data_IF_491028333578
#
_entry.id   IF_491028333578
#
_cell.length_a   1.000
_cell.length_b   1.000
_cell.length_c   1.000
_cell.angle_alpha   90.00
_cell.angle_beta   90.00
_cell.angle_gamma   90.00
#
_symmetry.space_group_name_H-M   'P 1'
#
loop_
_entity.id
_entity.type
_entity.pdbx_description
1 polymer ?
#
# COMPACT_ATOMS: atom_id res chain seq x y z
N UNK A 1 -1.06 -2.35 3.49
CA UNK A 1 -0.67 -0.87 2.54
C UNK A 1 0.73 -1.42 2.33
N UNK A 2 1.27 -0.92 0.70
CA UNK A 2 2.83 -0.76 0.66
C UNK A 2 3.04 0.54 -0.27
N UNK A 3 4.24 1.02 0.40
CA UNK A 3 4.71 2.50 -0.61
C UNK A 3 6.51 2.55 -0.35
N UNK A 4 7.10 3.18 -0.87
CA UNK A 4 8.49 3.45 -0.93
C UNK A 4 9.27 4.34 -1.71
N UNK A 5 10.47 4.73 -1.09
CA UNK A 5 10.75 6.11 -1.79
C UNK A 5 12.37 5.56 -2.14
N UNK A 6 13.00 5.85 -3.55
CA UNK A 6 14.36 5.66 -3.69
C UNK A 6 14.53 4.18 -4.65
N UNK A 7 13.67 3.29 -4.36
CA UNK A 7 13.60 1.99 -4.73
C UNK A 7 13.26 2.03 -6.23
N UNK A 8 13.82 1.49 -7.33
CA UNK A 8 13.69 1.46 -8.46
C UNK A 8 12.46 -0.19 -8.70
N UNK A 9 12.15 -0.38 -9.80
CA UNK A 9 11.28 -0.91 -10.52
C UNK A 9 11.75 -2.38 -10.09
N UNK A 10 12.86 -2.78 -10.01
CA UNK A 10 13.19 -4.43 -10.03
C UNK A 10 13.04 -4.48 -8.57
N UNK A 11 13.55 -3.53 -7.24
CA UNK A 11 13.22 -3.58 -6.15
C UNK A 11 11.69 -3.98 -5.49
N UNK A 12 11.33 -3.27 -6.36
CA UNK A 12 9.66 -3.28 -6.13
C UNK A 12 9.03 -4.73 -6.63
N UNK A 13 9.66 -5.30 -7.40
CA UNK A 13 9.39 -6.70 -7.88
C UNK A 13 9.96 -7.50 -7.23
N UNK A 14 11.12 -7.56 -6.93
CA UNK A 14 11.88 -8.11 -5.50
C UNK A 14 11.13 -8.46 -4.21
N UNK A 15 10.38 -6.89 -3.57
CA UNK A 15 9.92 -7.28 -2.64
C UNK A 15 7.99 -7.75 -2.87
N UNK A 16 7.31 -8.13 -4.09
CA UNK A 16 6.55 -8.30 -4.29
C UNK A 16 6.46 -9.49 -4.37
N UNK A 17 7.65 -10.17 -4.95
CA UNK A 17 8.09 -11.63 -5.24
C UNK A 17 7.95 -12.11 -4.05
N UNK A 18 8.40 -11.75 -2.93
CA UNK A 18 9.23 -12.17 -1.49
C UNK A 18 7.89 -11.91 -0.71
N UNK A 19 6.84 -11.24 -1.22
CA UNK A 19 5.58 -11.29 -0.42
C UNK A 19 4.35 -12.70 -0.38
N UNK A 20 4.59 -12.66 -1.84
CA UNK A 20 3.81 -13.72 -2.70
C UNK A 20 4.45 -15.30 -2.43
N UNK A 21 5.77 -15.18 -2.60
CA UNK A 21 6.42 -16.78 -1.90
C UNK A 21 6.03 -17.10 -0.35
N UNK A 22 5.80 -15.90 0.29
CA UNK A 22 5.40 -16.04 1.87
C UNK A 22 4.10 -16.43 1.96
N UNK A 23 3.25 -16.54 0.73
CA UNK A 23 1.92 -16.60 1.05
C UNK A 23 0.99 -15.37 1.48
N UNK A 24 1.60 -14.44 1.82
CA UNK A 24 0.79 -13.46 2.64
C UNK A 24 -0.11 -12.35 1.59
N UNK A 25 0.64 -12.23 0.59
CA UNK A 25 -0.27 -12.11 -0.69
C UNK A 25 -1.88 -12.24 -0.62
N UNK A 26 -1.98 -13.90 -0.51
CA UNK A 26 -3.32 -14.48 -0.38
C UNK A 26 -3.68 -14.53 0.89
N UNK A 27 -3.60 -13.80 1.52
CA UNK A 27 -3.79 -13.88 3.13
C UNK A 27 -4.79 -12.35 3.00
N UNK A 28 -4.61 -11.36 2.53
CA UNK A 28 -5.39 -10.09 2.17
C UNK A 28 -6.32 -10.13 2.08
N UNK A 29 -6.91 -9.03 2.68
CA UNK A 29 -8.38 -9.02 2.66
C UNK A 29 -8.80 -7.68 1.48
N UNK A 30 -7.89 -7.16 1.33
CA UNK A 30 -7.68 -5.79 0.59
C UNK A 30 -6.20 -4.98 0.78
N UNK A 31 -6.01 -4.21 -0.31
CA UNK A 31 -4.25 -4.19 -0.43
C UNK A 31 -4.73 -2.44 -1.14
N UNK A 32 -3.87 -1.63 -0.65
CA UNK A 32 -3.24 -0.48 -0.89
C UNK A 32 -2.12 -0.46 -1.38
N UNK A 33 -1.68 0.21 -2.18
CA UNK A 33 -0.23 0.97 -2.79
C UNK A 33 -0.08 2.50 -2.68
N UNK A 34 0.64 3.00 -1.67
CA UNK A 34 0.54 4.41 -1.48
C UNK A 34 1.33 5.08 -2.87
N UNK A 35 2.27 5.51 -2.56
CA UNK A 35 2.96 6.65 -4.15
C UNK A 35 3.97 5.68 -3.56
N UNK A 36 4.79 5.28 -5.07
CA UNK A 36 6.32 4.89 -4.96
C UNK A 36 7.46 6.12 -5.34
N UNK A 37 8.18 7.17 -4.91
CA UNK A 37 8.35 8.34 -5.40
C UNK A 37 10.09 8.22 -5.23
N UNK A 38 10.67 8.82 -6.04
CA UNK A 38 12.03 9.22 -6.16
C UNK A 38 12.77 8.26 -6.97
N UNK A 39 11.82 6.96 -7.66
CA UNK A 39 11.80 5.91 -8.43
C UNK A 39 13.37 5.94 -9.24
N UNK A 40 14.81 6.32 -9.32
CA UNK A 40 16.10 5.84 -9.88
C UNK A 40 16.07 5.01 -10.47
N UNK A 41 16.54 4.83 -11.76
CA UNK A 41 16.68 3.63 -12.47
C UNK A 41 18.29 2.99 -11.88
N UNK A 42 18.15 1.74 -11.13
CA UNK A 42 19.62 1.67 -10.55
C UNK A 42 20.62 0.86 -11.44
N UNK A 43 20.29 0.62 -12.31
CA UNK A 43 20.46 -0.15 -13.60
C UNK A 43 20.93 0.67 -14.94
N UNK A 44 22.06 0.32 -15.62
CA UNK A 44 22.52 1.27 -16.75
C UNK A 44 21.30 0.74 -17.88
N UNK A 45 20.45 -0.27 -17.89
CA UNK A 45 19.26 -0.85 -18.59
C UNK A 45 18.09 -0.35 -18.04
N UNK A 46 17.31 0.36 -19.02
CA UNK A 46 16.05 0.65 -19.04
C UNK A 46 15.25 -1.26 -18.36
N UNK A 47 14.15 -0.66 -17.20
CA UNK A 47 13.79 -1.76 -16.96
C UNK A 47 12.38 -2.49 -17.73
N UNK A 48 12.72 -3.97 -18.07
CA UNK A 48 11.99 -4.47 -18.58
C UNK A 48 10.12 -4.35 -19.36
N UNK A 49 9.92 -4.12 -17.39
CA UNK A 49 8.59 -4.09 -17.13
C UNK A 49 8.07 -2.17 -16.44
N UNK A 50 7.12 -2.02 -16.72
CA UNK A 50 6.94 -0.76 -15.80
C UNK A 50 6.69 -1.38 -14.15
N UNK A 51 6.50 0.12 -13.45
CA UNK A 51 5.95 -0.26 -12.34
C UNK A 51 4.34 -0.73 -12.21
N UNK A 52 3.62 -0.01 -12.98
CA UNK A 52 2.01 -0.61 -13.05
C UNK A 52 1.88 -2.35 -13.61
N UNK A 53 2.68 -2.85 -14.41
CA UNK A 53 2.97 -3.75 -14.90
C UNK A 53 3.41 -5.18 -13.81
N UNK A 54 4.57 -4.50 -13.15
CA UNK A 54 4.95 -4.87 -11.73
C UNK A 54 3.77 -5.23 -10.77
N UNK A 55 2.93 -4.28 -10.58
CA UNK A 55 1.71 -3.86 -9.59
C UNK A 55 0.92 -4.97 -9.99
N UNK A 56 0.13 -5.15 -11.38
CA UNK A 56 -0.60 -5.66 -12.20
C UNK A 56 -0.60 -7.36 -11.78
N UNK A 57 0.80 -7.75 -12.02
CA UNK A 57 1.60 -8.84 -12.17
C UNK A 57 1.16 -10.06 -10.59
N UNK A 58 1.28 -9.22 -10.00
CA UNK A 58 1.41 -9.84 -8.40
C UNK A 58 -0.29 -9.59 -7.87
N UNK A 59 -0.87 -8.83 -8.50
CA UNK A 59 -2.63 -8.43 -8.09
C UNK A 59 -3.28 -9.21 -8.99
N UNK A 60 -3.46 -8.96 -10.31
CA UNK A 60 -4.89 -9.42 -10.97
C UNK A 60 -5.33 -10.89 -10.58
N UNK A 61 -5.10 -11.52 -9.72
CA UNK A 61 -5.33 -12.88 -9.29
C UNK A 61 -5.76 -12.83 -8.08
N UNK A 62 -5.58 -11.89 -7.06
CA UNK A 62 -5.67 -11.80 -5.70
C UNK A 62 -7.63 -11.67 -5.22
N UNK A 63 -8.20 -11.59 -6.25
CA UNK A 63 -9.65 -11.61 -6.22
C UNK A 63 -10.02 -10.40 -4.47
N UNK A 64 -9.27 -9.64 -4.08
CA UNK A 64 -9.79 -8.93 -2.82
C UNK A 64 -9.43 -7.17 -3.77
N UNK A 65 -10.06 -6.16 -3.04
CA UNK A 65 -10.40 -4.53 -3.03
C UNK A 65 -8.58 -4.51 -3.23
N UNK A 66 -8.44 -3.78 -4.60
CA UNK A 66 -6.91 -3.15 -4.26
C UNK A 66 -7.20 -1.21 -5.04
N UNK A 67 -6.27 -0.75 -4.32
CA UNK A 67 -6.30 0.84 -4.82
C UNK A 67 -5.16 0.85 -4.63
N UNK A 68 -4.91 2.02 -5.67
CA UNK A 68 -3.28 2.36 -6.42
C UNK A 68 -3.35 3.69 -5.78
N UNK A 69 -2.38 4.45 -5.83
CA UNK A 69 -2.08 5.67 -5.34
C UNK A 69 -2.69 6.79 -4.63
N UNK A 70 -2.54 5.92 -3.22
CA UNK A 70 -3.61 6.36 -2.40
C UNK A 70 -2.52 7.53 -1.30
N UNK A 71 -2.97 8.63 -1.27
CA UNK A 71 -2.06 9.95 -0.57
C UNK A 71 -1.43 9.48 0.54
N UNK A 72 -0.33 8.61 0.45
CA UNK A 72 0.53 8.29 1.79
C UNK A 72 1.75 7.82 1.11
N UNK A 73 2.38 8.02 2.00
CA UNK A 73 4.26 8.25 2.05
C UNK A 73 4.81 9.25 2.25
N UNK A 74 6.11 9.81 1.25
CA UNK A 74 6.82 10.51 1.21
C UNK A 74 6.63 11.73 0.50
N UNK A 75 5.47 11.86 0.40
CA UNK A 75 4.80 13.84 -0.04
C UNK A 75 4.94 14.50 1.13
N UNK A 76 4.33 15.54 0.67
CA UNK A 76 4.14 16.52 1.10
C UNK A 76 2.82 16.66 2.03
N UNK A 77 1.92 16.68 1.38
CA UNK A 77 0.45 16.48 1.81
C UNK A 77 -0.24 15.05 1.59
N UNK A 78 -0.22 14.34 3.06
CA UNK A 78 -0.09 12.82 3.06
C UNK A 78 -1.16 12.54 4.50
N UNK A 79 -2.20 11.67 4.06
CA UNK A 79 -3.43 11.66 5.22
C UNK A 79 -2.36 10.76 6.70
N UNK A 80 -2.76 10.88 8.29
CA UNK A 80 -2.53 9.93 8.85
C UNK A 80 -3.09 9.18 8.96
N UNK A 81 -2.69 7.61 8.75
CA UNK A 81 -3.71 6.51 8.93
C UNK A 81 -2.80 5.73 10.34
N UNK A 82 -3.99 5.28 11.05
CA UNK A 82 -3.69 4.33 12.45
C UNK A 82 -3.05 2.73 11.69
N UNK A 83 -2.31 2.69 12.29
CA UNK A 83 -2.21 0.99 11.81
C UNK A 83 -2.64 0.12 13.07
N UNK A 84 -3.45 -0.87 12.67
CA UNK A 84 -3.89 -2.09 13.49
C UNK A 84 -5.28 -1.82 13.92
N UNK A 85 -6.47 -0.90 13.13
CA UNK A 85 -7.46 -0.64 13.16
C UNK A 85 -8.27 -1.51 12.15
N UNK A 86 -9.40 -1.73 12.44
CA UNK A 86 -10.60 -2.25 11.59
C UNK A 86 -10.66 -1.15 10.21
N UNK A 87 -10.66 -1.49 9.21
CA UNK A 87 -11.14 -0.74 8.34
C UNK A 87 -11.74 -1.14 6.65
N UNK A 88 -12.83 -0.24 6.31
CA UNK A 88 -13.56 -0.59 5.29
C UNK A 88 -12.86 -0.07 3.83
N UNK A 89 -12.05 -1.07 2.88
CA UNK A 89 -12.02 -0.28 1.77
C UNK A 89 -12.56 -0.57 0.76
N UNK A 90 -12.95 0.65 -0.10
CA UNK A 90 -13.82 0.08 -1.28
C UNK A 90 -13.06 1.01 -2.47
N UNK A 91 -12.71 0.20 -3.50
CA UNK A 91 -11.98 0.48 -4.45
C UNK A 91 -12.61 0.86 -5.69
N UNK A 92 -13.56 0.79 -5.84
CA UNK A 92 -14.75 0.81 -7.00
C UNK A 92 -14.54 2.60 -6.44
N UNK A 93 -15.27 3.07 -5.24
CA UNK A 93 -14.93 4.83 -4.92
C UNK A 93 -14.08 5.08 -4.30
N UNK A 94 -12.81 4.51 -4.18
CA UNK A 94 -11.45 5.13 -3.88
C UNK A 94 -11.62 5.58 -2.78
N UNK A 95 -12.44 4.69 -2.22
CA UNK A 95 -12.68 5.20 0.00
C UNK A 95 -12.06 4.41 0.87
N UNK A 96 -11.23 4.73 1.92
CA UNK A 96 -10.65 3.85 3.04
C UNK A 96 -11.26 4.45 4.41
N UNK A 97 -12.16 3.90 5.18
CA UNK A 97 -12.82 4.28 5.95
C UNK A 97 -12.54 3.48 7.36
N UNK A 98 -12.34 4.10 8.67
CA UNK A 98 -12.11 3.95 9.87
C UNK A 98 -13.16 2.98 10.25
N UNK A 99 -13.38 1.96 10.81
CA UNK A 99 -14.26 1.45 11.67
C UNK A 99 -14.65 1.29 12.79
N UNK A 100 -13.04 1.98 13.19
CA UNK A 100 -13.13 1.74 15.17
C UNK A 100 -11.97 3.13 15.30
N UNK A 101 -12.53 3.58 16.83
CA UNK A 101 -11.66 4.81 16.95
C UNK A 101 -9.91 3.97 17.14
N UNK A 102 -9.37 5.39 16.35
CA UNK A 102 -7.73 4.91 16.54
C UNK A 102 -7.13 4.99 18.27
N UNK A 103 -7.95 5.89 18.84
CA UNK A 103 -7.40 6.28 19.88
C UNK A 103 -8.41 5.99 20.68
N UNK A 104 -8.51 5.93 22.20
CA UNK A 104 -8.98 5.63 23.30
C UNK A 104 -9.67 7.11 23.51
N UNK A 105 -11.02 7.21 24.20
CA UNK A 105 -11.70 8.20 24.31
C UNK A 105 -11.40 9.06 25.24
N UNK A 106 -11.13 10.33 25.10
CA UNK A 106 -10.12 11.25 26.50
C UNK A 106 -11.29 10.77 27.74
N UNK A 107 -10.35 10.47 28.83
CA UNK A 107 -10.56 10.29 30.36
C UNK A 107 -11.69 11.38 30.63
N UNK A 108 -12.90 11.52 30.75
CA UNK A 108 -13.73 12.34 30.93
C UNK A 108 -13.09 13.40 32.45
N UNK A 109 -13.63 14.61 32.82
CA UNK A 109 -12.92 14.76 34.03
C UNK A 109 -13.38 13.79 35.38
N UNK A 110 -12.35 13.45 36.12
CA UNK A 110 -12.03 13.05 37.27
C UNK A 110 -13.23 13.90 38.02
N UNK A 111 -14.58 13.39 38.42
CA UNK A 111 -15.78 13.74 39.25
C UNK A 111 -14.92 14.35 40.66
#
# INVERSE_FOLDING_TARGET
MIEDIGEDVYGIDRYLVQLRYAGILERLSGLIFGQFLDMESGEKTEPTLSLEEVLEKYTRDLKIPILGNFPYGHQDFKYTLPFGCRVRLDADNGTLRLLEPPVAAPAGPAA
#
